data_IF_355240059204
#
_entry.id   IF_355240059204
#
_cell.length_a   1.000
_cell.length_b   1.000
_cell.length_c   1.000
_cell.angle_alpha   90.00
_cell.angle_beta   90.00
_cell.angle_gamma   90.00
#
_symmetry.space_group_name_H-M   'P 1'
#
loop_
_entity.id
_entity.type
_entity.pdbx_description
1 polymer ?
#
# COMPACT_ATOMS: atom_id res chain seq x y z
N UNK A 1 -5.82 -20.21 -18.16
CA UNK A 1 -5.81 -19.24 -19.93
C UNK A 1 -4.69 -19.39 -19.16
N UNK A 2 -3.76 -19.05 -20.82
CA UNK A 2 -2.60 -18.03 -21.21
C UNK A 2 -2.81 -16.88 -21.41
N UNK A 3 -2.12 -16.11 -20.93
CA UNK A 3 -2.15 -14.79 -21.22
C UNK A 3 -0.60 -14.02 -22.32
N UNK A 4 -0.34 -14.09 -23.55
CA UNK A 4 0.59 -13.72 -24.27
C UNK A 4 0.93 -12.51 -24.44
N UNK A 5 1.38 -11.31 -24.16
CA UNK A 5 1.95 -10.54 -24.41
C UNK A 5 2.99 -10.19 -25.84
N UNK A 6 2.52 -9.26 -26.66
CA UNK A 6 3.45 -8.98 -27.74
C UNK A 6 4.74 -7.80 -26.73
N UNK A 7 4.43 -7.23 -26.54
CA UNK A 7 5.33 -5.80 -25.29
C UNK A 7 5.17 -6.11 -24.32
N UNK A 8 6.54 -6.18 -23.59
CA UNK A 8 7.33 -6.30 -22.61
C UNK A 8 6.38 -5.22 -21.43
N UNK A 9 5.93 -3.81 -22.01
CA UNK A 9 5.37 -2.79 -20.96
C UNK A 9 4.06 -3.56 -21.22
N UNK A 10 3.25 -3.98 -21.70
CA UNK A 10 1.55 -4.27 -21.56
C UNK A 10 1.38 -5.56 -20.45
N UNK A 11 3.11 -6.83 -20.31
CA UNK A 11 2.55 -7.41 -19.26
C UNK A 11 3.39 -6.76 -17.69
N UNK A 12 3.94 -6.09 -17.59
CA UNK A 12 4.21 -5.06 -16.31
C UNK A 12 2.94 -4.36 -16.11
N UNK A 13 2.46 -3.63 -17.15
CA UNK A 13 0.76 -2.93 -16.43
C UNK A 13 0.13 -3.79 -15.92
N UNK A 14 -0.35 -5.02 -16.83
CA UNK A 14 -1.27 -6.11 -16.48
C UNK A 14 -0.84 -6.88 -15.16
N UNK A 15 0.25 -7.28 -14.47
CA UNK A 15 0.79 -7.37 -13.77
C UNK A 15 0.92 -7.04 -12.33
N UNK A 16 0.73 -4.98 -12.05
CA UNK A 16 0.48 -4.30 -11.39
C UNK A 16 -0.73 -4.13 -11.06
N UNK A 17 -1.45 -4.18 -12.20
CA UNK A 17 -3.26 -3.37 -12.38
C UNK A 17 -4.20 -4.93 -11.36
N UNK A 18 -3.52 -6.19 -11.97
CA UNK A 18 -4.30 -7.57 -11.58
C UNK A 18 -3.94 -8.13 -9.71
N UNK A 19 -2.74 -7.52 -9.45
CA UNK A 19 -2.29 -8.14 -8.30
C UNK A 19 -2.80 -7.17 -6.99
N UNK A 20 -3.14 -8.46 -5.83
CA UNK A 20 -3.56 -7.85 -5.01
C UNK A 20 -2.58 -7.97 -3.85
N UNK A 21 -1.43 -8.21 -4.21
CA UNK A 21 -0.53 -8.71 -3.53
C UNK A 21 0.93 -9.10 -4.47
N UNK A 22 2.13 -8.07 -3.86
CA UNK A 22 3.24 -8.95 -4.54
C UNK A 22 5.01 -9.12 -3.76
N UNK A 23 4.74 -10.24 -4.12
CA UNK A 23 6.61 -11.19 -3.54
C UNK A 23 7.20 -11.13 -4.14
N UNK A 24 8.26 -10.70 -4.24
CA UNK A 24 9.66 -10.68 -4.82
C UNK A 24 10.76 -11.55 -4.36
N UNK A 25 11.14 -12.24 -5.38
CA UNK A 25 12.43 -12.90 -4.56
C UNK A 25 13.68 -12.32 -4.97
N UNK A 26 14.61 -13.33 -4.46
CA UNK A 26 16.22 -12.94 -5.22
C UNK A 26 16.39 -13.04 -6.64
N UNK A 27 16.90 -11.89 -7.38
CA UNK A 27 16.83 -12.48 -8.63
C UNK A 27 17.48 -11.20 -9.12
N UNK A 28 17.84 -11.10 -11.07
CA UNK A 28 18.67 -10.48 -11.44
C UNK A 28 18.19 -9.03 -11.55
N UNK A 29 18.33 -7.99 -12.87
CA UNK A 29 17.72 -7.02 -13.17
C UNK A 29 16.61 -7.07 -13.68
N UNK A 30 15.92 -8.42 -14.24
CA UNK A 30 14.13 -7.83 -14.51
C UNK A 30 13.44 -8.17 -13.05
N UNK A 31 13.83 -8.56 -11.87
CA UNK A 31 13.40 -8.68 -10.57
C UNK A 31 13.60 -7.15 -10.06
N UNK A 32 14.20 -6.77 -10.26
CA UNK A 32 14.65 -5.46 -9.49
C UNK A 32 14.15 -4.38 -10.28
N UNK A 33 14.23 -4.39 -11.83
CA UNK A 33 12.98 -3.24 -12.65
C UNK A 33 11.71 -3.47 -12.29
N UNK A 34 11.33 -4.83 -11.95
CA UNK A 34 9.54 -4.82 -11.37
C UNK A 34 9.45 -4.72 -10.38
N UNK A 35 10.74 -4.51 -9.15
CA UNK A 35 10.27 -4.25 -7.70
C UNK A 35 10.31 -2.66 -8.02
N UNK A 36 11.25 -1.90 -8.47
CA UNK A 36 11.69 -0.93 -8.07
C UNK A 36 10.87 0.15 -8.98
N UNK A 37 10.48 -0.50 -9.88
CA UNK A 37 8.54 0.07 -10.76
C UNK A 37 7.38 0.04 -9.61
N UNK A 38 7.38 -1.09 -9.05
CA UNK A 38 5.97 -1.28 -8.09
C UNK A 38 6.27 -0.14 -7.26
N UNK A 39 7.53 -0.21 -6.30
CA UNK A 39 7.69 1.15 -5.51
C UNK A 39 7.54 2.30 -5.94
N UNK A 40 7.57 2.61 -7.01
CA UNK A 40 7.68 3.91 -7.40
C UNK A 40 6.41 4.16 -7.61
N UNK A 41 5.60 3.78 -8.62
CA UNK A 41 3.73 3.60 -8.67
C UNK A 41 3.63 3.48 -7.32
N UNK A 42 3.25 2.51 -6.53
CA UNK A 42 2.80 2.78 -5.35
C UNK A 42 3.69 4.15 -4.21
N UNK A 43 4.78 4.64 -4.56
CA UNK A 43 5.00 5.82 -3.63
C UNK A 43 4.56 7.58 -4.67
N UNK A 44 4.43 6.84 -5.54
CA UNK A 44 3.54 7.89 -6.66
C UNK A 44 2.58 8.22 -6.40
N UNK A 45 1.49 7.49 -6.00
CA UNK A 45 0.04 7.33 -5.62
C UNK A 45 -0.62 6.93 -7.29
N UNK A 46 0.39 6.54 -8.14
CA UNK A 46 -0.01 6.49 -9.55
C UNK A 46 -0.96 4.41 -9.24
N UNK A 47 -0.39 3.84 -8.17
CA UNK A 47 -1.33 2.39 -7.71
C UNK A 47 -1.42 2.81 -6.03
N UNK A 48 -2.98 2.21 -6.24
CA UNK A 48 -2.82 2.21 -4.53
C UNK A 48 -2.59 0.82 -3.57
N UNK A 49 -2.39 1.66 -2.54
CA UNK A 49 -1.31 0.72 -1.29
C UNK A 49 -2.11 -0.84 -1.60
N UNK A 50 -0.83 -1.71 -1.55
CA UNK A 50 -1.17 -3.24 -1.52
C UNK A 50 0.26 -4.08 -0.94
N UNK A 51 0.26 -4.80 -0.12
CA UNK A 51 1.44 -5.47 0.65
C UNK A 51 2.55 -5.74 -0.60
N UNK A 52 3.30 -5.61 -0.51
CA UNK A 52 5.02 -5.60 -1.16
C UNK A 52 5.70 -6.35 -0.23
N UNK A 53 5.94 -7.63 -0.65
CA UNK A 53 6.96 -8.56 0.38
C UNK A 53 8.31 -8.74 -0.54
N UNK A 54 9.64 -8.47 0.37
CA UNK A 54 10.88 -8.72 -0.44
C UNK A 54 10.69 -9.83 0.38
N UNK A 55 10.75 -11.54 0.21
CA UNK A 55 10.94 -12.69 0.37
C UNK A 55 12.17 -13.14 -0.03
N UNK A 56 13.06 -13.37 0.91
CA UNK A 56 14.33 -14.12 0.80
C UNK A 56 14.23 -15.41 1.40
N UNK A 57 15.42 -16.39 0.94
CA UNK A 57 15.63 -17.24 0.99
C UNK A 57 16.32 -17.04 2.82
N UNK A 58 16.21 -18.77 3.32
CA UNK A 58 16.23 -18.99 5.19
C UNK A 58 17.72 -18.44 5.23
N UNK A 59 17.55 -17.46 6.10
CA UNK A 59 18.65 -16.92 6.22
C UNK A 59 19.89 -16.29 5.09
N UNK A 60 18.90 -15.92 4.32
CA UNK A 60 19.70 -15.23 3.27
C UNK A 60 20.10 -13.61 3.30
N UNK A 61 20.71 -12.74 2.59
CA UNK A 61 20.79 -11.59 2.88
C UNK A 61 20.56 -10.46 1.73
N UNK A 62 20.04 -11.46 0.70
CA UNK A 62 20.11 -10.43 -0.84
C UNK A 62 19.03 -9.21 -0.70
N UNK A 63 18.31 -9.24 0.00
CA UNK A 63 17.28 -8.04 0.42
C UNK A 63 17.60 -7.30 1.62
N UNK A 64 18.17 -7.72 2.22
CA UNK A 64 19.02 -7.26 3.52
C UNK A 64 20.53 -6.17 3.15
N UNK A 65 20.74 -6.61 2.35
CA UNK A 65 21.97 -5.73 1.27
C UNK A 65 21.46 -5.00 0.58
N UNK A 66 20.13 -5.04 -0.39
CA UNK A 66 19.67 -4.10 -0.96
C UNK A 66 18.84 -3.10 -0.27
N UNK A 67 18.03 -3.28 0.86
CA UNK A 67 17.66 -2.34 1.87
C UNK A 67 18.83 -1.48 2.75
N UNK A 68 20.18 -1.92 2.45
CA UNK A 68 21.21 -1.16 3.00
C UNK A 68 21.29 0.12 2.03
N UNK A 69 21.38 -0.55 1.11
CA UNK A 69 21.74 0.33 0.07
C UNK A 69 20.67 1.30 0.41
N UNK A 70 19.30 1.04 0.36
CA UNK A 70 18.45 2.45 0.05
C UNK A 70 18.44 2.83 1.11
N UNK A 71 19.10 2.53 2.22
CA UNK A 71 18.86 3.65 3.43
C UNK A 71 20.03 4.33 3.54
N UNK A 72 21.63 3.44 2.59
CA UNK A 72 22.38 4.66 2.70
C UNK A 72 22.33 5.66 1.72
N UNK A 73 21.89 4.89 0.26
CA UNK A 73 22.15 6.02 -0.52
C UNK A 73 20.66 6.59 -0.61
N UNK A 74 19.43 6.19 -0.62
CA UNK A 74 18.12 6.72 -0.90
C UNK A 74 17.41 7.84 -0.11
N UNK A 75 17.73 7.05 1.02
CA UNK A 75 16.77 7.78 1.90
C UNK A 75 18.10 8.60 2.91
N UNK A 76 19.59 8.69 2.88
CA UNK A 76 20.41 9.09 3.75
C UNK A 76 20.95 10.32 2.97
N UNK A 77 20.43 10.32 1.32
CA UNK A 77 20.53 11.45 0.21
C UNK A 77 19.07 12.18 0.45
N UNK A 78 17.83 11.61 0.90
CA UNK A 78 17.08 12.36 1.01
C UNK A 78 16.25 12.12 -0.72
N UNK A 79 16.61 11.07 -1.25
CA UNK A 79 16.18 11.05 -2.58
C UNK A 79 14.43 10.10 -2.46
N UNK A 80 14.16 9.75 -0.97
CA UNK A 80 13.26 9.08 -0.90
C UNK A 80 12.80 9.47 0.64
N UNK A 81 11.43 9.51 1.38
CA UNK A 81 10.66 9.78 2.57
C UNK A 81 11.26 8.90 3.46
N UNK A 82 11.14 8.77 4.66
CA UNK A 82 11.70 7.98 5.68
C UNK A 82 10.43 7.23 5.81
N UNK A 83 9.17 7.46 5.28
CA UNK A 83 7.59 7.09 5.34
C UNK A 83 8.17 5.72 4.01
N UNK A 84 8.47 6.08 3.45
CA UNK A 84 8.62 5.05 1.67
C UNK A 84 9.31 3.77 2.45
N UNK A 85 9.93 4.09 3.44
CA UNK A 85 10.43 2.24 4.11
C UNK A 85 9.48 1.45 4.37
N UNK A 86 7.56 2.01 4.49
CA UNK A 86 7.19 1.62 5.14
C UNK A 86 6.20 0.64 3.66
N UNK A 87 6.86 1.16 2.68
CA UNK A 87 6.08 0.59 1.42
C UNK A 87 6.55 -1.06 1.05
N UNK A 88 7.18 -1.59 1.78
CA UNK A 88 7.55 -2.83 1.66
C UNK A 88 7.65 -3.49 2.99
N UNK A 89 7.90 -4.97 2.99
CA UNK A 89 8.03 -5.97 4.62
C UNK A 89 9.65 -6.83 3.64
N UNK A 90 10.09 -7.41 4.93
CA UNK A 90 11.23 -7.76 4.78
C UNK A 90 11.05 -9.42 5.50
N UNK A 91 10.80 -10.90 4.69
CA UNK A 91 11.13 -12.36 5.42
C UNK A 91 11.72 -13.13 5.00
N UNK A 92 11.79 -14.03 5.68
CA UNK A 92 12.58 -15.55 4.31
C UNK A 92 11.63 -16.57 4.64
N UNK A 93 10.61 -16.50 5.42
CA UNK A 93 9.62 -17.54 5.19
C UNK A 93 7.81 -16.84 4.67
N UNK A 94 7.69 -17.89 3.74
CA UNK A 94 6.13 -17.87 3.19
C UNK A 94 5.03 -18.12 3.81
N UNK A 95 5.00 -18.56 5.03
CA UNK A 95 4.55 -18.26 6.05
C UNK A 95 4.20 -17.27 6.31
N UNK A 96 4.93 -16.56 7.03
CA UNK A 96 5.19 -14.94 7.42
C UNK A 96 4.43 -13.92 6.16
N UNK A 97 4.98 -14.23 4.75
CA UNK A 97 4.89 -13.39 4.00
C UNK A 97 3.13 -13.06 3.66
N UNK A 98 2.31 -14.52 4.16
CA UNK A 98 0.58 -14.87 4.04
C UNK A 98 -0.17 -14.40 4.54
N UNK A 99 1.01 -14.68 5.90
CA UNK A 99 0.16 -13.58 7.15
C UNK A 99 0.33 -12.05 7.27
N UNK A 100 1.53 -11.02 6.08
CA UNK A 100 1.61 -10.32 6.24
C UNK A 100 0.52 -9.55 5.33
N UNK A 101 0.12 -10.38 4.10
CA UNK A 101 -0.70 -10.21 3.11
C UNK A 101 -2.43 -10.04 3.81
N UNK A 102 -2.52 -11.28 4.71
CA UNK A 102 -3.77 -11.40 5.17
C UNK A 102 -4.02 -10.16 6.08
N UNK A 103 -3.01 -10.29 7.19
CA UNK A 103 -3.34 -9.18 8.20
C UNK A 103 -3.30 -7.30 7.34
N UNK A 104 -3.21 -7.18 6.13
CA UNK A 104 -3.21 -5.79 5.77
C UNK A 104 -4.66 -6.14 4.97
N UNK A 105 -5.22 -7.58 4.54
CA UNK A 105 -6.70 -7.23 4.29
C UNK A 105 -7.86 -7.98 5.36
N UNK A 106 -7.08 -7.75 6.68
CA UNK A 106 -8.47 -8.41 7.74
C UNK A 106 -8.90 -7.43 7.77
N UNK A 107 -9.17 -6.28 7.59
CA UNK A 107 -9.95 -4.88 7.76
C UNK A 107 -10.03 -3.93 6.51
N UNK A 108 -9.17 -3.28 5.74
CA UNK A 108 -9.21 -2.94 4.95
C UNK A 108 -9.64 -4.05 3.78
N UNK A 109 -10.40 -3.40 3.08
CA UNK A 109 -10.79 -4.23 1.47
C UNK A 109 -10.60 -3.29 0.71
N UNK A 110 -10.56 -1.49 0.36
CA UNK A 110 -10.63 -1.35 -0.90
C UNK A 110 -9.83 0.19 -0.67
N UNK A 111 -9.17 1.03 -1.75
CA UNK A 111 -9.52 2.70 -1.58
C UNK A 111 -9.78 3.20 -2.54
N UNK A 112 -10.76 4.18 -2.55
CA UNK A 112 -10.96 5.21 -3.57
C UNK A 112 -10.82 5.94 -3.97
N UNK A 113 -10.31 7.31 -4.61
CA UNK A 113 -10.75 8.77 -4.77
C UNK A 113 -11.51 9.11 -5.21
N UNK A 114 -12.38 10.02 -4.45
CA UNK A 114 -13.45 10.58 -5.06
C UNK A 114 -13.87 12.02 -4.71
N UNK A 115 -13.81 13.14 -6.05
CA UNK A 115 -13.16 14.65 -5.98
C UNK A 115 -11.36 14.91 -4.92
N UNK A 116 -12.03 15.31 -4.33
CA UNK A 116 -10.72 15.74 -3.61
C UNK A 116 -10.36 14.85 -2.05
N UNK A 117 -11.20 13.73 -2.01
CA UNK A 117 -10.78 13.06 -0.78
C UNK A 117 -10.39 11.48 -1.30
N UNK A 118 -10.03 10.54 -0.17
CA UNK A 118 -9.98 9.04 -0.27
C UNK A 118 -10.91 8.73 0.40
N UNK A 119 -11.51 7.54 -0.08
CA UNK A 119 -12.52 6.53 0.67
C UNK A 119 -11.78 5.60 0.81
N UNK A 120 -11.73 4.45 2.10
CA UNK A 120 -11.08 3.72 2.37
C UNK A 120 -12.39 2.58 2.80
N UNK A 121 -12.69 1.48 2.32
CA UNK A 121 -13.57 1.09 2.72
C UNK A 121 -13.09 -0.07 3.87
N UNK A 122 -13.53 -1.08 4.67
CA UNK A 122 -13.72 -1.50 5.32
C UNK A 122 -14.26 -2.62 5.91
N UNK A 123 -13.51 -3.81 5.57
CA UNK A 123 -14.66 -5.23 6.22
C UNK A 123 -14.92 -5.88 7.39
N UNK A 124 -14.97 -4.87 8.18
CA UNK A 124 -15.34 -4.71 9.89
C UNK A 124 -15.47 -3.34 10.19
N UNK A 125 -16.01 -2.92 11.03
CA UNK A 125 -16.53 -1.58 11.85
C UNK A 125 -14.84 -1.74 12.41
N UNK A 126 -14.69 -0.13 12.06
CA UNK A 126 -13.60 0.29 13.14
C UNK A 126 -13.82 0.99 14.85
N UNK A 127 -13.46 0.63 15.88
CA UNK A 127 -13.95 1.82 17.02
C UNK A 127 -13.93 3.41 16.69
N UNK A 128 -14.28 3.94 17.50
CA UNK A 128 -13.81 5.85 17.40
C UNK A 128 -12.87 5.88 18.17
N UNK A 129 -12.92 5.37 19.11
CA UNK A 129 -11.45 5.39 20.26
C UNK A 129 -9.88 4.95 19.44
N UNK A 130 -9.90 4.25 18.07
CA UNK A 130 -9.24 3.61 17.50
C UNK A 130 -8.94 4.82 16.08
N UNK A 131 -10.01 5.15 15.64
CA UNK A 131 -10.20 6.47 14.86
C UNK A 131 -9.19 7.81 15.37
N UNK A 132 -9.95 8.06 16.70
CA UNK A 132 -9.00 9.59 17.34
C UNK A 132 -7.46 9.24 17.26
N UNK A 133 -6.89 8.02 17.36
CA UNK A 133 -5.52 7.70 17.40
C UNK A 133 -5.35 7.53 16.13
N UNK A 134 -5.28 7.16 15.48
CA UNK A 134 -5.55 7.67 13.72
C UNK A 134 -5.24 8.99 13.29
N UNK A 135 -6.42 9.80 14.12
CA UNK A 135 -6.59 11.35 13.62
C UNK A 135 -5.19 12.09 13.89
N UNK A 136 -5.16 11.44 15.20
CA UNK A 136 -4.17 12.73 16.32
C UNK A 136 -2.32 11.86 14.95
N UNK A 137 -2.37 11.22 14.89
CA UNK A 137 -1.16 10.33 14.38
C UNK A 137 -0.63 10.95 12.81
N UNK A 138 -1.83 10.74 12.24
CA UNK A 138 -1.35 10.78 10.90
C UNK A 138 -2.30 12.02 10.42
N UNK A 139 -1.82 13.54 11.20
CA UNK A 139 -2.45 14.82 10.71
C UNK A 139 -1.79 15.70 9.99
N UNK A 140 -0.48 14.96 9.89
CA UNK A 140 0.39 15.92 8.81
C UNK A 140 0.57 15.65 7.55
N UNK A 141 -0.66 14.34 6.92
CA UNK A 141 -1.05 14.77 5.74
C UNK A 141 -2.20 15.04 5.31
N UNK A 142 -3.04 15.53 5.74
CA UNK A 142 -4.16 15.72 5.39
C UNK A 142 -3.83 17.34 5.16
N UNK A 143 -4.69 17.91 4.24
CA UNK A 143 -4.98 19.19 3.76
C UNK A 143 -5.19 20.02 5.01
N UNK A 144 -4.81 21.59 4.58
CA UNK A 144 -5.60 22.71 5.37
C UNK A 144 -6.78 22.33 5.75
N UNK A 145 -6.82 22.03 7.41
CA UNK A 145 -8.32 21.84 7.78
C UNK A 145 -9.38 20.52 7.10
N UNK A 146 -8.22 20.08 6.57
CA UNK A 146 -8.63 18.32 6.20
C UNK A 146 -8.64 17.69 7.79
N UNK A 147 -10.04 16.44 7.38
CA UNK A 147 -10.34 15.63 8.56
C UNK A 147 -9.83 14.43 8.02
N UNK A 148 -10.40 13.12 9.01
CA UNK A 148 -10.13 11.97 8.79
C UNK A 148 -11.72 11.83 9.54
N UNK A 149 -12.77 10.53 8.82
CA UNK A 149 -13.62 10.45 9.52
C UNK A 149 -14.63 9.56 8.83
N UNK A 150 -15.77 8.62 10.41
CA UNK A 150 -16.33 7.42 9.83
C UNK A 150 -17.39 8.09 8.89
N UNK A 151 -17.68 6.96 7.83
CA UNK A 151 -19.31 6.91 6.88
C UNK A 151 -19.76 6.17 6.36
N UNK A 152 -20.98 6.13 5.99
CA UNK A 152 -21.56 5.47 5.08
C UNK A 152 -21.07 5.19 3.40
N UNK A 153 -21.62 4.45 2.74
CA UNK A 153 -21.62 4.77 1.05
C UNK A 153 -21.94 6.06 0.99
N UNK A 154 -21.23 7.32 0.05
CA UNK A 154 -21.65 7.82 -0.20
C UNK A 154 -22.25 7.49 -1.27
N UNK A 155 -23.09 8.59 -2.06
CA UNK A 155 -24.34 8.81 -3.14
C UNK A 155 -23.17 8.25 -4.43
N UNK A 156 -21.82 9.00 -4.54
CA UNK A 156 -20.88 8.91 -5.91
C UNK A 156 -19.95 7.36 -5.59
N UNK A 157 -20.67 6.56 -4.79
CA UNK A 157 -20.20 5.02 -4.91
C UNK A 157 -22.02 4.03 -5.66
N UNK A 158 -22.53 4.52 -5.94
CA UNK A 158 -24.09 4.02 -6.31
C UNK A 158 -23.28 2.44 -7.61
N UNK A 159 -22.30 2.98 -8.00
CA UNK A 159 -21.76 2.24 -9.15
C UNK A 159 -21.44 0.67 -8.93
N UNK A 160 -20.77 0.80 -7.55
CA UNK A 160 -20.84 -0.71 -6.96
C UNK A 160 -21.38 -1.19 -5.47
N UNK A 161 -22.59 -1.38 -5.71
CA UNK A 161 -23.80 -1.64 -4.75
C UNK A 161 -23.74 -3.38 -3.94
N UNK A 162 -22.57 -4.19 -4.44
CA UNK A 162 -21.93 -4.99 -3.84
C UNK A 162 -21.33 -4.94 -1.99
N UNK A 163 -20.93 -3.50 -2.46
CA UNK A 163 -20.04 -3.20 -1.45
C UNK A 163 -20.70 -1.91 -0.35
N UNK A 164 -21.58 -2.11 -0.90
CA UNK A 164 -22.58 -0.30 -0.58
C UNK A 164 -23.02 -0.56 1.33
N UNK A 165 -22.64 -1.52 1.67
CA UNK A 165 -22.73 -1.99 3.05
C UNK A 165 -21.72 -2.10 3.96
N UNK A 166 -20.82 -1.59 3.83
CA UNK A 166 -19.28 -1.65 4.03
C UNK A 166 -18.99 -0.61 5.26
N UNK A 167 -17.88 -0.39 6.26
CA UNK A 167 -17.94 1.11 6.57
C UNK A 167 -16.85 1.63 6.13
N UNK A 168 -16.69 3.32 5.79
CA UNK A 168 -16.02 3.96 5.34
C UNK A 168 -14.82 4.64 6.19
N UNK A 169 -13.77 4.76 6.01
CA UNK A 169 -13.09 6.16 6.02
C UNK A 169 -12.82 6.64 5.12
N UNK A 170 -13.19 8.32 5.62
CA UNK A 170 -12.85 9.58 4.28
C UNK A 170 -11.80 10.00 4.98
N UNK A 171 -10.77 10.68 4.32
CA UNK A 171 -9.46 10.86 4.39
C UNK A 171 -8.92 11.85 3.49
N UNK A 172 -9.10 13.33 3.66
CA UNK A 172 -8.99 14.63 3.06
C UNK A 172 -6.81 14.43 3.11
N UNK A 173 -6.85 13.42 2.23
CA UNK A 173 -5.79 13.15 2.26
C UNK A 173 -4.78 14.46 1.21
N UNK A 174 -3.43 15.14 1.35
CA UNK A 174 -2.87 15.96 0.81
C UNK A 174 -1.75 16.10 -0.20
N UNK A 175 -1.78 14.19 -0.65
CA UNK A 175 -1.11 13.60 -1.57
C UNK A 175 0.58 13.47 -1.50
N UNK A 176 1.05 14.28 -0.59
CA UNK A 176 2.63 14.48 -0.65
C UNK A 176 3.17 13.21 0.36
N UNK A 177 2.53 12.24 0.85
CA UNK A 177 3.33 11.28 1.64
C UNK A 177 2.74 9.77 1.35
N UNK A 178 2.71 9.06 0.63
CA UNK A 178 2.21 7.59 0.03
C UNK A 178 2.61 6.40 1.34
N UNK A 179 3.74 7.14 1.66
CA UNK A 179 4.32 6.30 3.04
C UNK A 179 3.80 6.25 3.87
N UNK A 180 3.42 6.94 4.23
CA UNK A 180 2.08 7.38 5.72
C UNK A 180 0.79 6.94 5.26
N UNK A 181 0.38 6.84 3.94
CA UNK A 181 -0.79 6.46 3.60
C UNK A 181 -1.09 4.98 3.82
N UNK A 182 0.08 4.54 3.79
CA UNK A 182 0.24 2.97 3.65
C UNK A 182 0.34 2.35 5.22
N UNK A 183 1.06 3.38 5.91
CA UNK A 183 1.18 3.04 7.03
C UNK A 183 -0.08 3.55 7.70
N UNK A 184 -0.92 4.38 7.57
CA UNK A 184 -2.28 4.63 8.26
C UNK A 184 -3.02 3.09 7.57
N UNK A 185 -2.98 2.47 6.64
CA UNK A 185 -3.67 1.31 6.49
C UNK A 185 -3.48 -0.11 7.54
N UNK A 186 -2.16 0.07 7.34
CA UNK A 186 -1.51 -0.91 8.42
C UNK A 186 -2.05 -0.75 9.70
N UNK A 187 -2.32 0.77 10.19
CA UNK A 187 -2.57 0.62 11.53
C UNK A 187 -4.43 0.37 11.63
N UNK A 188 -5.02 0.04 10.75
CA UNK A 188 -6.39 0.40 10.41
C UNK A 188 -6.50 -1.23 10.20
N UNK A 189 -5.75 -2.06 10.27
CA UNK A 189 -5.64 -3.49 10.38
C UNK A 189 -5.13 -4.14 11.51
N UNK A 190 -4.51 -3.25 12.52
CA UNK A 190 -3.84 -3.59 13.74
C UNK A 190 -5.16 -3.74 14.84
#
# INVERSE_FOLDING_TARGET
KNITYKYFFNRKVAFLKESDAIVVFPGGFGTLDEAMETLALVQTGKRNPLPIILLDEPGGNYWLNWINFIRAELLGKNYINKSDMHLFDLTDSADEAIKIINKFYSRYHSIRQIKNCYIIRLKKPLEEEKLKEIKTRYSDILKTDGKICLSEALPEEIDEPEISNLQRIIIDFNKTDYGKLKQLIDEINC
#
